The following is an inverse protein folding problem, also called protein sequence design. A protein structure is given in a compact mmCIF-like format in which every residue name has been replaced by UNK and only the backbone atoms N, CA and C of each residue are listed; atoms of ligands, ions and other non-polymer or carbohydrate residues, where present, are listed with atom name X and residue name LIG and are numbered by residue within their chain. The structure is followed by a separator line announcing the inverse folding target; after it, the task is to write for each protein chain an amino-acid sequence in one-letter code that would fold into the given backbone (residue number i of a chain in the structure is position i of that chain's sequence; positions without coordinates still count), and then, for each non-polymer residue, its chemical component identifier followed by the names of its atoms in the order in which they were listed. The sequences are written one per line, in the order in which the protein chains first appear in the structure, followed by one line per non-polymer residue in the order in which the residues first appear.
data_IF_659214006419
#
_entry.id   IF_659214006419
#
_cell.length_a   1.000
_cell.length_b   1.000
_cell.length_c   1.000
_cell.angle_alpha   90.00
_cell.angle_beta   90.00
_cell.angle_gamma   90.00
#
_symmetry.space_group_name_H-M   'P 1'
#
loop_
_entity.id
_entity.type
_entity.pdbx_description
1 polymer ?
#
# COMPACT_ATOMS: atom_id res chain seq x y z
N UNK A 1 20.84 -33.22 16.96
CA UNK A 1 20.38 -31.94 16.09
C UNK A 1 19.22 -32.29 15.47
N UNK A 2 17.99 -31.44 16.20
CA UNK A 2 16.77 -31.43 15.68
C UNK A 2 16.78 -30.10 14.63
N UNK A 3 16.64 -30.31 13.22
CA UNK A 3 16.41 -29.28 12.28
C UNK A 3 15.00 -29.37 12.16
N UNK A 4 13.99 -28.20 12.99
CA UNK A 4 12.82 -27.18 12.79
C UNK A 4 12.89 -26.45 11.59
N UNK A 5 13.07 -27.64 10.10
CA UNK A 5 12.59 -26.36 8.83
C UNK A 5 11.28 -26.48 9.20
N UNK A 6 10.65 -24.92 9.78
CA UNK A 6 9.98 -23.98 9.24
C UNK A 6 9.79 -23.61 8.22
N UNK A 7 9.74 -24.37 6.85
CA UNK A 7 9.53 -23.64 6.05
C UNK A 7 8.18 -23.19 5.46
N UNK A 8 8.35 -21.75 6.23
CA UNK A 8 8.01 -20.75 6.24
C UNK A 8 7.88 -20.29 4.15
N UNK A 9 7.21 -20.30 3.94
CA UNK A 9 6.76 -19.42 2.30
C UNK A 9 7.36 -18.10 2.78
N UNK A 10 8.26 -17.79 1.57
CA UNK A 10 8.99 -16.28 2.09
C UNK A 10 7.80 -15.69 1.46
N UNK A 11 7.39 -14.22 2.04
CA UNK A 11 6.79 -13.43 1.62
C UNK A 11 7.05 -12.28 0.30
N UNK A 12 6.34 -12.94 -0.64
CA UNK A 12 6.76 -12.31 -2.33
C UNK A 12 6.39 -10.61 -2.05
N UNK A 13 6.54 -9.89 -2.22
CA UNK A 13 6.30 -8.21 -2.70
C UNK A 13 5.77 -8.63 -4.77
N UNK A 14 4.53 -8.21 -4.42
CA UNK A 14 3.76 -8.05 -5.79
C UNK A 14 3.85 -7.08 -6.03
N UNK A 15 3.50 -6.07 -5.53
CA UNK A 15 4.00 -4.20 -5.68
C UNK A 15 3.53 -3.32 -4.76
N UNK A 16 3.48 -2.26 -5.14
CA UNK A 16 3.49 -1.37 -4.30
C UNK A 16 2.72 0.17 -4.46
N UNK A 17 2.02 0.79 -3.89
CA UNK A 17 1.13 2.25 -4.46
C UNK A 17 1.35 2.85 -3.50
N UNK A 18 1.67 4.18 -4.08
CA UNK A 18 2.12 5.04 -2.87
C UNK A 18 0.71 6.38 -2.23
N UNK A 19 0.80 7.09 -1.59
CA UNK A 19 -0.19 7.62 -0.98
C UNK A 19 1.06 9.17 -0.85
N UNK A 20 0.04 10.55 -0.73
CA UNK A 20 0.77 11.71 -0.47
C UNK A 20 0.78 12.55 -1.56
N UNK A 21 1.25 14.16 -0.88
CA UNK A 21 1.06 15.23 -1.93
C UNK A 21 1.99 14.52 -3.12
N UNK A 22 3.46 13.52 -3.03
CA UNK A 22 4.08 13.84 -3.99
C UNK A 22 4.25 12.07 -4.35
N UNK A 23 2.56 11.68 -4.57
CA UNK A 23 2.38 10.12 -4.86
C UNK A 23 2.69 10.58 -6.61
N UNK A 24 3.20 9.29 -7.57
CA UNK A 24 3.16 9.75 -8.86
C UNK A 24 1.77 9.82 -9.37
N UNK A 25 1.19 8.88 -9.26
CA UNK A 25 -0.44 8.97 -9.47
C UNK A 25 -1.03 10.07 -8.83
N UNK A 26 -2.03 10.53 -9.75
CA UNK A 26 -2.93 11.30 -9.32
C UNK A 26 -4.09 10.47 -8.42
N UNK A 27 -4.21 9.56 -8.39
CA UNK A 27 -5.25 8.74 -7.37
C UNK A 27 -4.75 8.87 -6.13
N UNK A 28 -3.24 8.43 -6.31
CA UNK A 28 -2.69 8.55 -4.55
C UNK A 28 -2.80 10.04 -3.81
N UNK A 29 -2.32 10.61 -4.86
CA UNK A 29 -2.64 12.48 -4.46
C UNK A 29 -4.33 12.67 -3.75
N UNK A 30 -5.08 12.17 -4.27
CA UNK A 30 -6.60 12.69 -4.29
C UNK A 30 -6.98 11.96 -3.36
N UNK A 31 -6.51 10.87 -3.07
CA UNK A 31 -7.21 9.91 -2.26
C UNK A 31 -6.44 10.63 -0.53
N UNK A 32 -5.17 11.15 -0.62
CA UNK A 32 -4.67 11.44 -0.01
C UNK A 32 -5.31 12.83 0.96
N UNK A 33 -5.29 13.66 0.14
CA UNK A 33 -6.30 15.07 0.16
C UNK A 33 -7.61 14.99 0.63
N UNK A 34 -8.28 14.16 0.04
CA UNK A 34 -9.59 13.74 0.59
C UNK A 34 -9.66 13.21 2.08
N UNK A 35 -8.37 12.34 2.25
CA UNK A 35 -8.72 11.83 3.87
C UNK A 35 -7.97 12.76 4.86
N UNK A 36 -7.28 13.64 4.62
CA UNK A 36 -6.59 14.74 5.81
C UNK A 36 -7.45 16.08 5.66
N UNK A 37 -8.28 16.02 4.33
CA UNK A 37 -9.09 17.12 4.56
C UNK A 37 -11.15 16.96 5.30
N UNK A 38 -10.96 15.49 5.18
CA UNK A 38 -11.96 14.87 6.78
C UNK A 38 -11.81 13.75 7.61
N UNK A 39 -11.82 14.38 8.54
CA UNK A 39 -11.25 13.81 9.71
C UNK A 39 -12.12 12.85 10.35
N UNK A 40 -12.19 11.78 10.74
CA UNK A 40 -12.86 10.42 11.39
C UNK A 40 -14.00 9.82 10.18
N UNK A 41 -13.45 10.20 8.33
CA UNK A 41 -14.06 9.75 7.83
C UNK A 41 -13.24 8.65 6.82
N UNK A 42 -14.04 7.33 6.96
CA UNK A 42 -13.23 6.26 6.25
C UNK A 42 -13.39 6.81 4.62
N UNK A 43 -12.31 6.86 3.67
CA UNK A 43 -12.11 6.61 2.50
C UNK A 43 -11.50 5.67 2.05
N UNK A 44 -12.11 5.04 1.19
CA UNK A 44 -12.05 3.97 0.28
C UNK A 44 -11.93 4.04 -1.41
N UNK A 45 -10.59 3.38 -2.34
CA UNK A 45 -10.68 3.64 -3.42
C UNK A 45 -9.11 2.77 -4.07
N UNK A 46 -9.54 2.18 -5.09
CA UNK A 46 -8.86 0.92 -5.87
C UNK A 46 -7.46 1.88 -6.31
N UNK A 47 -6.45 1.77 -5.79
CA UNK A 47 -4.95 1.81 -6.94
C UNK A 47 -4.34 0.72 -7.59
N UNK A 48 -3.53 1.17 -8.37
CA UNK A 48 -2.73 0.47 -9.72
C UNK A 48 -1.23 0.23 -8.23
N UNK A 49 -0.81 -1.20 -8.63
CA UNK A 49 0.44 -1.12 -7.92
C UNK A 49 1.36 -1.38 -9.14
N UNK A 50 2.29 -1.02 -8.43
CA UNK A 50 3.84 -0.84 -9.58
C UNK A 50 4.84 -1.87 -8.92
N UNK A 51 5.45 -2.46 -9.99
CA UNK A 51 6.75 -3.04 -9.69
C UNK A 51 7.45 -2.71 -9.49
N UNK A 52 8.83 -2.93 -8.25
CA UNK A 52 9.78 -2.42 -7.74
C UNK A 52 10.87 -2.92 -9.27
#
# INVERSE_FOLDING_TARGET
VMNTCTGGIPDVEIGYCVLGELAIEEAGREHWRQSTGQPGNVITRWATLFSS
#
